data_IF_909537981259
#
_entry.id   IF_909537981259
#
_cell.length_a   1.000
_cell.length_b   1.000
_cell.length_c   1.000
_cell.angle_alpha   90.00
_cell.angle_beta   90.00
_cell.angle_gamma   90.00
#
_symmetry.space_group_name_H-M   'P 1'
#
loop_
_entity.id
_entity.type
_entity.pdbx_description
1 polymer ?
#
# COMPACT_ATOMS: atom_id res chain seq x y z
N UNK A 1 -51.72 -56.48 16.39
CA UNK A 1 -51.57 -56.54 17.66
C UNK A 1 -51.41 -54.68 17.09
N UNK A 2 -51.59 -53.86 18.54
CA UNK A 2 -52.98 -52.52 18.24
C UNK A 2 -51.51 -51.14 18.13
N UNK A 3 -51.74 -49.86 17.55
CA UNK A 3 -50.52 -49.31 17.09
C UNK A 3 -50.58 -48.47 18.39
N UNK A 4 -49.24 -48.57 18.46
CA UNK A 4 -48.54 -46.88 19.18
C UNK A 4 -47.80 -46.02 18.14
N UNK A 5 -48.48 -44.99 17.27
CA UNK A 5 -47.93 -43.56 16.63
C UNK A 5 -47.40 -43.14 17.76
N UNK A 6 -45.83 -43.18 17.94
CA UNK A 6 -45.32 -41.73 18.66
C UNK A 6 -46.00 -40.64 17.85
N UNK A 7 -46.29 -39.92 18.27
CA UNK A 7 -46.24 -38.28 17.69
C UNK A 7 -45.05 -37.61 18.10
N UNK A 8 -44.08 -37.63 16.90
CA UNK A 8 -42.82 -36.57 16.83
C UNK A 8 -43.40 -35.21 17.13
N UNK A 9 -43.42 -34.86 18.33
CA UNK A 9 -43.46 -33.47 18.28
C UNK A 9 -42.19 -32.87 17.52
N UNK A 10 -42.61 -32.03 16.53
CA UNK A 10 -42.35 -30.74 15.74
C UNK A 10 -41.40 -30.04 16.37
N UNK A 11 -40.29 -30.13 16.70
CA UNK A 11 -39.41 -29.09 17.60
C UNK A 11 -38.98 -28.39 16.34
N UNK A 12 -39.55 -27.14 15.90
CA UNK A 12 -39.23 -26.42 14.84
C UNK A 12 -38.32 -25.12 15.92
N UNK A 13 -36.90 -25.53 15.80
CA UNK A 13 -36.12 -24.51 16.50
C UNK A 13 -35.97 -23.43 15.53
N UNK A 14 -36.59 -22.26 15.09
CA UNK A 14 -36.38 -20.78 14.40
C UNK A 14 -35.09 -20.46 14.89
N UNK A 15 -34.15 -21.09 13.92
CA UNK A 15 -32.84 -20.36 14.28
C UNK A 15 -32.68 -19.07 13.23
N UNK A 16 -33.45 -18.08 13.61
CA UNK A 16 -33.06 -16.94 13.34
C UNK A 16 -31.51 -16.15 13.57
N UNK A 17 -30.72 -17.24 12.76
CA UNK A 17 -29.60 -16.62 12.85
C UNK A 17 -29.06 -15.94 11.66
N UNK A 18 -29.33 -14.53 11.98
CA UNK A 18 -29.08 -13.12 10.89
C UNK A 18 -27.58 -13.02 11.45
N UNK A 19 -26.70 -14.05 11.31
CA UNK A 19 -25.59 -14.02 10.96
C UNK A 19 -25.23 -14.12 9.68
N UNK A 20 -25.42 -13.20 8.97
CA UNK A 20 -24.49 -12.82 8.00
C UNK A 20 -23.25 -12.35 8.28
N UNK A 21 -21.78 -12.73 8.75
CA UNK A 21 -20.77 -12.12 8.89
C UNK A 21 -20.56 -10.92 8.19
N UNK A 22 -21.00 -10.02 8.41
CA UNK A 22 -21.23 -8.47 7.99
C UNK A 22 -19.17 -8.45 7.35
N UNK A 23 -18.85 -8.92 6.10
CA UNK A 23 -17.73 -8.72 5.44
C UNK A 23 -17.40 -7.10 4.99
N UNK A 24 -17.21 -6.18 6.61
CA UNK A 24 -16.42 -4.89 6.40
C UNK A 24 -15.33 -5.10 5.36
N UNK A 25 -15.59 -4.39 4.70
CA UNK A 25 -14.17 -4.17 3.82
C UNK A 25 -13.16 -3.60 4.82
N UNK A 26 -12.05 -3.75 4.69
CA UNK A 26 -10.98 -3.44 5.84
C UNK A 26 -10.67 -1.98 4.90
N UNK A 27 -10.37 -0.54 4.98
CA UNK A 27 -9.92 0.32 4.57
C UNK A 27 -8.83 0.53 5.19
N UNK A 28 -8.25 -0.23 3.79
CA UNK A 28 -6.35 -0.51 4.24
C UNK A 28 -5.55 1.41 3.58
N UNK A 29 -5.40 1.82 4.45
CA UNK A 29 -5.02 3.46 4.54
C UNK A 29 -2.86 3.30 3.37
N UNK A 30 -3.14 3.50 1.92
CA UNK A 30 -1.78 3.63 1.74
C UNK A 30 -1.11 4.74 2.73
N UNK A 31 0.05 4.35 3.33
CA UNK A 31 0.69 5.63 3.78
C UNK A 31 1.17 6.41 2.25
N UNK A 32 0.79 7.91 2.28
CA UNK A 32 0.98 8.68 1.75
C UNK A 32 3.14 8.88 1.87
N UNK A 33 4.05 8.32 1.40
CA UNK A 33 4.79 8.05 1.31
C UNK A 33 5.52 9.95 0.93
N UNK A 34 6.50 10.71 1.68
CA UNK A 34 6.40 11.54 1.92
C UNK A 34 7.70 11.54 0.55
N UNK A 35 6.85 12.24 -0.67
CA UNK A 35 8.17 12.26 -2.08
C UNK A 35 8.70 13.65 -1.87
N UNK A 36 9.92 13.46 -1.99
CA UNK A 36 10.90 14.24 -1.91
C UNK A 36 10.75 14.92 -2.82
N UNK A 37 10.75 16.63 -3.05
CA UNK A 37 10.84 17.28 -4.34
C UNK A 37 11.50 17.38 -5.42
N UNK A 38 12.56 16.73 -4.81
CA UNK A 38 14.30 16.76 -5.67
C UNK A 38 13.92 15.77 -6.75
N UNK A 39 13.35 14.88 -6.36
CA UNK A 39 12.89 13.83 -6.98
C UNK A 39 11.75 14.41 -8.41
N UNK A 40 10.89 15.09 -8.30
CA UNK A 40 10.14 16.04 -9.21
C UNK A 40 11.13 17.25 -9.93
N UNK A 41 12.10 17.89 -9.10
CA UNK A 41 12.66 18.74 -9.38
C UNK A 41 13.61 17.85 -10.85
N UNK A 42 14.77 16.79 -10.84
CA UNK A 42 15.61 16.63 -11.68
C UNK A 42 14.51 15.92 -12.57
N UNK A 43 13.46 16.01 -12.96
CA UNK A 43 13.26 15.17 -14.11
C UNK A 43 12.10 16.47 -14.81
N UNK A 44 12.17 17.40 -14.39
CA UNK A 44 11.59 18.56 -14.76
C UNK A 44 11.84 18.83 -16.55
N UNK A 45 12.65 18.90 -16.56
CA UNK A 45 13.32 19.07 -18.07
C UNK A 45 14.16 17.69 -19.07
N UNK A 46 13.81 16.77 -18.41
CA UNK A 46 14.10 15.39 -19.20
C UNK A 46 12.87 14.68 -19.77
N UNK A 47 13.24 13.64 -20.74
CA UNK A 47 12.20 12.80 -21.33
C UNK A 47 11.98 11.38 -20.65
N UNK A 48 10.69 10.99 -20.21
CA UNK A 48 10.00 9.95 -20.47
C UNK A 48 11.09 8.68 -20.30
N UNK A 49 11.32 7.74 -19.47
CA UNK A 49 12.89 6.83 -19.26
C UNK A 49 14.30 7.31 -19.35
N UNK A 50 14.38 8.51 -19.11
CA UNK A 50 15.46 9.02 -18.98
C UNK A 50 16.46 8.93 -17.09
N UNK A 51 17.72 8.71 -17.29
CA UNK A 51 18.41 8.41 -16.31
C UNK A 51 18.16 9.53 -15.26
N UNK A 52 17.78 9.21 -13.90
CA UNK A 52 17.89 10.35 -12.97
C UNK A 52 18.75 9.74 -12.18
N UNK A 53 19.16 11.18 -11.10
CA UNK A 53 19.95 11.02 -9.73
C UNK A 53 19.92 11.92 -8.39
N UNK A 54 19.34 11.70 -7.72
CA UNK A 54 19.41 13.03 -6.38
C UNK A 54 19.65 13.10 -5.30
N UNK A 55 19.84 13.60 -4.86
CA UNK A 55 20.22 13.44 -2.97
C UNK A 55 19.37 13.97 -1.99
N UNK A 56 18.66 13.29 -1.13
CA UNK A 56 18.06 14.35 0.02
C UNK A 56 18.70 14.69 0.75
N UNK A 57 18.04 15.27 2.09
CA UNK A 57 18.27 15.98 3.12
C UNK A 57 19.31 14.92 4.01
N UNK A 58 19.33 13.73 4.03
CA UNK A 58 20.03 12.73 4.67
C UNK A 58 21.31 12.80 4.06
N UNK A 59 21.69 12.72 2.75
CA UNK A 59 22.94 12.70 2.10
C UNK A 59 22.09 11.28 1.11
N UNK A 60 21.33 10.94 1.21
CA UNK A 60 21.29 9.79 0.74
C UNK A 60 21.14 9.93 -0.81
N UNK A 61 21.64 8.70 -1.67
CA UNK A 61 21.83 9.12 -3.00
C UNK A 61 20.80 7.99 -3.49
N UNK A 62 19.81 8.84 -4.77
CA UNK A 62 18.74 8.21 -5.16
C UNK A 62 19.19 7.89 -6.74
N UNK A 63 18.82 6.46 -7.35
CA UNK A 63 19.31 6.50 -8.86
C UNK A 63 18.07 5.86 -9.37
N UNK A 64 17.37 6.06 -10.72
CA UNK A 64 16.32 5.92 -10.88
C UNK A 64 16.16 6.13 -12.63
N UNK A 65 15.11 6.05 -13.29
CA UNK A 65 14.56 7.00 -14.22
C UNK A 65 13.48 7.51 -13.83
N UNK A 66 13.17 8.89 -14.82
CA UNK A 66 11.89 9.78 -14.99
C UNK A 66 10.88 8.88 -15.27
N UNK A 67 10.01 9.01 -15.07
CA UNK A 67 8.41 8.09 -15.20
C UNK A 67 7.27 9.06 -15.07
N UNK A 68 6.36 9.07 -16.02
CA UNK A 68 5.23 9.79 -16.01
C UNK A 68 4.60 9.12 -14.66
N UNK A 69 4.24 10.17 -13.06
CA UNK A 69 3.45 9.77 -12.54
C UNK A 69 2.53 11.00 -12.18
N UNK A 70 1.01 10.86 -12.55
CA UNK A 70 0.14 11.82 -12.91
C UNK A 70 0.13 12.58 -14.07
N UNK A 71 0.53 13.81 -13.80
CA UNK A 71 0.57 14.64 -15.20
C UNK A 71 2.01 15.31 -14.78
N UNK A 72 3.01 14.70 -14.31
CA UNK A 72 4.33 15.37 -14.51
C UNK A 72 5.70 14.25 -14.24
N UNK A 73 6.55 13.94 -14.53
CA UNK A 73 7.69 13.16 -14.89
C UNK A 73 8.06 13.29 -13.38
N UNK A 74 8.63 12.10 -12.75
CA UNK A 74 9.12 11.67 -10.98
C UNK A 74 10.48 10.75 -11.56
N UNK A 75 11.14 11.06 -10.96
CA UNK A 75 12.41 10.16 -10.60
C UNK A 75 12.45 8.83 -10.38
N UNK A 76 11.86 8.49 -10.32
CA UNK A 76 11.29 6.73 -9.67
C UNK A 76 12.74 5.64 -9.64
N UNK A 77 12.63 5.71 -8.29
CA UNK A 77 14.13 4.95 -8.08
C UNK A 77 14.26 3.46 -8.32
N UNK A 78 15.13 3.01 -8.98
CA UNK A 78 15.16 1.44 -9.60
C UNK A 78 16.28 0.76 -9.14
N UNK A 79 17.43 1.34 -8.38
CA UNK A 79 18.35 1.06 -7.84
C UNK A 79 18.11 1.35 -6.33
N UNK A 80 19.28 0.58 -5.46
CA UNK A 80 19.57 0.60 -4.12
C UNK A 80 19.70 1.90 -3.60
N UNK A 81 19.71 2.42 -2.49
CA UNK A 81 19.86 3.52 -2.00
C UNK A 81 20.90 3.17 -1.39
N UNK A 82 21.99 4.70 -2.30
CA UNK A 82 23.49 5.00 -1.37
C UNK A 82 23.36 5.61 -0.49
N UNK A 83 23.46 5.14 1.29
CA UNK A 83 22.91 6.32 2.44
C UNK A 83 24.37 7.30 1.97
N UNK A 84 23.89 8.47 2.78
CA UNK A 84 24.89 9.47 3.33
C UNK A 84 25.76 8.86 4.32
N UNK A 85 26.87 9.50 4.64
CA UNK A 85 28.00 8.98 5.99
C UNK A 85 26.87 9.05 7.12
N UNK A 86 26.47 7.51 7.82
CA UNK A 86 25.61 7.93 9.00
C UNK A 86 26.42 8.70 10.15
N UNK A 87 27.84 8.88 10.17
CA UNK A 87 28.22 9.70 10.86
C UNK A 87 28.40 10.34 10.78
N UNK A 88 28.35 11.56 10.11
CA UNK A 88 27.98 12.58 9.89
C UNK A 88 26.77 13.72 10.70
N UNK A 89 25.83 12.56 11.17
CA UNK A 89 24.41 13.75 12.06
C UNK A 89 24.86 13.21 13.63
N UNK A 90 25.54 12.75 13.82
CA UNK A 90 25.88 12.62 15.41
C UNK A 90 27.16 13.52 15.82
N UNK A 91 27.46 14.45 15.43
CA UNK A 91 28.54 15.05 16.49
C UNK A 91 27.85 16.71 16.34
#
# INVERSE_FOLDING_TARGET
MSRRLVSVKKSLRFMLFCGLPFWVPQMVFAHSSIINNKAWEVCEKQVRSDSCEYTDNHEDIYRGTCQLMSEKLLCVRNQPIVKGNPDAADH
#
